data_IF_020727344107
#
_entry.id   IF_020727344107
#
_cell.length_a   1.000
_cell.length_b   1.000
_cell.length_c   1.000
_cell.angle_alpha   90.00
_cell.angle_beta   90.00
_cell.angle_gamma   90.00
#
_symmetry.space_group_name_H-M   'P 1'
#
loop_
_entity.id
_entity.type
_entity.pdbx_description
1 polymer ?
#
# COMPACT_ATOMS: atom_id res chain seq x y z
N UNK A 1 39.92 -7.70 -36.02
CA UNK A 1 40.73 -6.56 -35.95
C UNK A 1 41.43 -6.35 -34.64
N UNK A 2 42.62 -6.54 -34.30
CA UNK A 2 43.01 -6.25 -32.52
C UNK A 2 42.93 -4.23 -33.02
N UNK A 3 42.41 -3.93 -31.76
CA UNK A 3 42.33 -2.56 -31.15
C UNK A 3 43.35 -2.11 -31.10
N UNK A 4 44.25 -1.24 -31.89
CA UNK A 4 45.99 -0.62 -31.21
C UNK A 4 45.58 0.31 -29.98
N UNK A 5 46.79 0.21 -29.09
CA UNK A 5 46.48 1.09 -27.69
C UNK A 5 46.48 2.18 -28.34
N UNK A 6 46.58 3.43 -29.31
CA UNK A 6 46.58 4.85 -29.60
C UNK A 6 44.76 4.11 -29.68
N UNK A 7 43.86 3.68 -30.29
CA UNK A 7 42.70 3.67 -30.20
C UNK A 7 42.14 3.23 -29.00
N UNK A 8 42.55 2.81 -28.34
CA UNK A 8 42.12 2.13 -27.01
C UNK A 8 42.58 3.30 -26.04
N UNK A 9 43.47 4.21 -25.58
CA UNK A 9 43.89 5.54 -25.11
C UNK A 9 42.69 6.48 -25.69
N UNK A 10 42.49 6.89 -27.14
CA UNK A 10 41.27 7.97 -27.37
C UNK A 10 39.82 8.09 -26.94
N UNK A 11 39.52 6.45 -27.05
CA UNK A 11 38.30 6.23 -26.71
C UNK A 11 38.04 6.46 -25.02
N UNK A 12 39.15 5.99 -24.15
CA UNK A 12 39.20 6.54 -22.75
C UNK A 12 38.94 7.85 -22.28
N UNK A 13 39.41 8.35 -23.03
CA UNK A 13 38.82 9.98 -23.27
C UNK A 13 37.71 11.06 -23.10
N UNK A 14 37.30 9.67 -24.10
CA UNK A 14 35.80 10.50 -24.50
C UNK A 14 34.58 9.79 -23.84
N UNK A 15 34.66 8.65 -22.80
CA UNK A 15 33.94 8.29 -21.96
C UNK A 15 34.11 8.82 -20.54
N UNK A 16 35.51 9.83 -20.10
CA UNK A 16 35.08 10.56 -19.30
C UNK A 16 34.29 11.63 -19.12
N UNK A 17 33.68 12.06 -20.25
CA UNK A 17 32.59 13.14 -20.68
C UNK A 17 31.23 12.56 -20.87
N UNK A 18 31.26 11.77 -20.78
CA UNK A 18 29.83 10.92 -21.80
C UNK A 18 29.31 10.40 -20.09
N UNK A 19 27.94 10.86 -20.02
CA UNK A 19 27.19 10.03 -19.39
C UNK A 19 26.86 8.43 -19.63
N UNK A 20 26.71 7.65 -18.67
CA UNK A 20 26.72 6.30 -18.71
C UNK A 20 25.45 6.56 -19.31
N UNK A 21 25.55 5.90 -21.15
CA UNK A 21 24.20 6.06 -22.08
C UNK A 21 23.89 4.31 -21.57
N UNK A 22 22.45 4.13 -21.53
CA UNK A 22 21.81 3.00 -21.19
C UNK A 22 22.29 1.55 -22.19
N UNK A 23 22.42 2.19 -23.27
CA UNK A 23 22.74 1.46 -24.55
C UNK A 23 23.65 0.09 -24.82
N UNK A 24 24.78 0.64 -23.66
CA UNK A 24 25.96 -0.43 -23.24
C UNK A 24 25.43 -0.95 -22.47
N UNK A 25 25.16 -0.95 -21.47
CA UNK A 25 24.48 -2.05 -20.34
C UNK A 25 24.71 -3.17 -21.29
N UNK A 26 25.30 -4.24 -21.72
CA UNK A 26 25.47 -5.40 -21.59
C UNK A 26 24.45 -6.02 -20.73
N UNK A 27 23.40 -6.75 -20.82
CA UNK A 27 22.63 -7.89 -20.18
C UNK A 27 23.20 -8.37 -18.93
N UNK A 28 23.91 -7.05 -17.96
CA UNK A 28 24.17 -7.75 -16.30
C UNK A 28 22.64 -8.32 -15.95
N UNK A 29 22.66 -9.38 -15.40
CA UNK A 29 21.65 -10.33 -14.48
C UNK A 29 21.20 -9.20 -13.46
N UNK A 30 19.98 -8.79 -13.79
CA UNK A 30 19.75 -8.14 -12.48
C UNK A 30 19.16 -9.13 -11.85
N UNK A 31 20.13 -8.59 -10.74
CA UNK A 31 20.31 -9.00 -9.08
C UNK A 31 18.82 -9.50 -8.91
N UNK A 32 18.12 -10.74 -8.86
CA UNK A 32 16.93 -10.93 -8.76
C UNK A 32 16.04 -9.43 -7.58
N UNK A 33 15.72 -8.68 -8.06
CA UNK A 33 15.27 -7.88 -7.52
C UNK A 33 14.40 -8.35 -6.09
N UNK A 34 14.82 -8.09 -4.92
CA UNK A 34 14.27 -8.42 -3.80
C UNK A 34 12.67 -8.01 -3.97
N UNK A 35 11.75 -8.91 -3.59
CA UNK A 35 10.99 -8.07 -3.46
C UNK A 35 10.32 -7.06 -2.64
N UNK A 36 10.35 -6.29 -2.52
CA UNK A 36 9.45 -4.99 -1.57
C UNK A 36 8.63 -5.44 -1.00
N UNK A 37 8.03 -6.24 0.19
CA UNK A 37 7.40 -6.68 1.03
C UNK A 37 6.46 -5.48 2.02
N UNK A 38 5.66 -5.20 1.61
CA UNK A 38 4.59 -4.32 2.58
C UNK A 38 3.69 -5.19 2.82
N UNK A 39 3.15 -4.35 4.28
CA UNK A 39 2.46 -4.61 5.49
C UNK A 39 1.03 -3.98 4.72
N UNK A 40 -0.52 -3.99 5.11
CA UNK A 40 -1.64 -3.47 5.11
C UNK A 40 -2.28 -3.76 6.67
N UNK A 41 -2.16 -2.91 7.50
CA UNK A 41 -2.84 -2.92 8.81
C UNK A 41 -4.49 -2.58 8.39
N UNK A 42 -5.72 -3.33 8.68
CA UNK A 42 -7.23 -2.45 8.33
C UNK A 42 -7.35 -2.74 9.97
N UNK A 43 -8.38 -1.99 10.01
CA UNK A 43 -9.45 -2.11 11.22
C UNK A 43 -10.86 -1.38 10.58
N UNK A 44 -11.89 -2.27 10.58
CA UNK A 44 -13.25 -1.88 10.20
C UNK A 44 -13.94 -1.46 11.65
N UNK A 45 -13.94 -0.46 11.86
CA UNK A 45 -14.86 0.21 13.01
C UNK A 45 -16.09 -0.22 13.32
N UNK A 46 -16.26 -0.53 14.41
CA UNK A 46 -17.64 -1.44 14.95
C UNK A 46 -17.72 -2.85 14.54
N UNK A 47 -16.75 -3.26 13.69
CA UNK A 47 -16.45 -5.17 13.32
C UNK A 47 -17.61 -5.05 12.74
N UNK A 48 -17.65 -6.64 12.19
CA UNK A 48 -18.31 -7.43 11.58
C UNK A 48 -18.91 -8.35 12.32
N UNK A 49 -20.77 -8.39 11.81
CA UNK A 49 -21.47 -9.43 12.07
C UNK A 49 -20.64 -10.42 12.28
N UNK A 50 -20.56 -11.63 13.43
CA UNK A 50 -19.56 -12.45 13.50
C UNK A 50 -19.82 -14.06 12.59
N UNK A 51 -21.74 -13.89 12.96
CA UNK A 51 -21.76 -15.46 12.08
C UNK A 51 -22.04 -15.01 10.58
N UNK A 52 -21.77 -13.81 10.44
CA UNK A 52 -21.78 -13.96 8.36
C UNK A 52 -19.97 -13.87 8.27
N UNK A 53 -19.08 -13.85 9.14
CA UNK A 53 -17.99 -13.26 8.79
C UNK A 53 -16.75 -14.46 9.43
N UNK A 54 -17.03 -15.02 10.78
CA UNK A 54 -16.81 -16.60 10.62
C UNK A 54 -17.25 -17.52 10.21
N UNK A 55 -16.46 -18.34 9.72
CA UNK A 55 -16.48 -19.99 9.38
C UNK A 55 -17.10 -20.70 10.67
N UNK A 56 -18.05 -21.76 10.62
CA UNK A 56 -18.22 -22.68 11.52
C UNK A 56 -17.17 -23.53 11.92
N UNK A 57 -16.71 -23.98 10.30
CA UNK A 57 -15.25 -24.74 11.15
C UNK A 57 -13.73 -24.60 10.81
N UNK A 58 -13.27 -25.10 11.58
CA UNK A 58 -11.61 -24.93 11.75
C UNK A 58 -10.92 -25.51 10.31
N UNK A 59 -10.08 -24.82 9.92
CA UNK A 59 -9.02 -25.82 8.76
C UNK A 59 -8.95 -25.35 7.47
N UNK A 60 -8.25 -25.95 6.72
CA UNK A 60 -8.02 -24.99 5.01
C UNK A 60 -9.05 -24.93 4.43
N UNK A 61 -10.18 -25.96 4.27
CA UNK A 61 -11.19 -26.58 3.48
C UNK A 61 -12.76 -26.29 4.28
N UNK A 62 -12.69 -24.91 4.92
CA UNK A 62 -13.90 -24.85 5.38
C UNK A 62 -14.74 -24.37 4.26
N UNK A 63 -16.07 -24.71 4.73
CA UNK A 63 -17.21 -23.35 3.98
C UNK A 63 -17.07 -22.11 4.04
N UNK A 64 -17.12 -21.14 3.48
CA UNK A 64 -17.15 -20.09 3.18
C UNK A 64 -18.31 -19.01 3.85
N UNK A 65 -17.84 -18.48 4.82
CA UNK A 65 -19.31 -17.50 5.58
C UNK A 65 -19.66 -16.70 4.24
N UNK A 66 -20.83 -15.93 4.81
CA UNK A 66 -21.93 -15.64 3.60
C UNK A 66 -20.70 -13.96 3.33
N UNK A 67 -20.40 -13.49 4.34
CA UNK A 67 -19.04 -12.33 3.70
C UNK A 67 -17.78 -12.80 3.18
N UNK A 68 -17.10 -14.26 3.10
CA UNK A 68 -15.88 -14.64 2.54
C UNK A 68 -16.64 -14.94 1.17
N UNK A 69 -17.74 -15.25 0.82
CA UNK A 69 -18.00 -16.08 -0.69
C UNK A 69 -17.51 -14.41 -1.73
N UNK A 70 -17.17 -13.43 -1.39
CA UNK A 70 -16.72 -12.31 -2.22
C UNK A 70 -15.14 -12.63 -2.32
N UNK A 71 -14.39 -13.51 -1.87
CA UNK A 71 -13.40 -13.71 -1.84
C UNK A 71 -12.73 -14.82 -2.35
N UNK A 72 -13.73 -15.63 -2.52
CA UNK A 72 -13.33 -17.52 -2.48
C UNK A 72 -12.91 -17.48 -3.92
N UNK A 73 -12.76 -16.92 -4.86
CA UNK A 73 -11.39 -17.47 -6.05
C UNK A 73 -9.94 -17.01 -5.26
N UNK A 74 -9.66 -16.19 -3.64
CA UNK A 74 -7.90 -16.01 -3.14
C UNK A 74 -8.76 -17.22 -1.96
N UNK A 75 -8.92 -18.19 -1.99
CA UNK A 75 -9.39 -18.76 -1.06
C UNK A 75 -7.75 -19.58 0.04
N UNK A 76 -6.58 -19.56 -1.30
CA UNK A 76 -5.33 -20.10 -1.02
C UNK A 76 -4.49 -18.84 -0.12
N UNK A 77 -4.98 -17.64 -0.64
CA UNK A 77 -4.23 -16.80 -0.01
C UNK A 77 -4.63 -15.92 0.61
N UNK A 78 -5.47 -16.34 1.82
CA UNK A 78 -6.12 -15.72 3.29
C UNK A 78 -5.93 -17.07 4.16
N UNK A 79 -6.41 -16.54 5.14
CA UNK A 79 -6.28 -17.12 6.16
C UNK A 79 -7.53 -16.40 7.33
N UNK A 80 -8.55 -16.90 7.87
CA UNK A 80 -9.33 -16.05 9.01
C UNK A 80 -8.97 -16.74 10.19
N UNK A 81 -8.53 -16.05 10.96
CA UNK A 81 -8.12 -16.35 12.24
C UNK A 81 -9.50 -15.89 13.15
N UNK A 82 -10.19 -16.41 14.52
CA UNK A 82 -10.84 -16.23 15.45
C UNK A 82 -10.80 -16.95 16.67
N UNK A 83 -11.21 -16.37 17.73
CA UNK A 83 -11.15 -16.20 19.11
C UNK A 83 -10.09 -15.53 19.58
N UNK A 84 -9.42 -14.32 18.61
CA UNK A 84 -8.87 -13.58 19.54
C UNK A 84 -9.16 -12.15 20.24
N UNK A 85 -8.78 -12.02 21.40
CA UNK A 85 -9.47 -10.60 21.96
C UNK A 85 -7.98 -10.41 22.38
N UNK A 86 -7.85 -9.02 23.16
CA UNK A 86 -7.26 -7.92 23.70
C UNK A 86 -8.11 -8.07 25.38
N UNK A 87 -7.40 -9.12 26.64
CA UNK A 87 -8.27 -9.25 27.52
C UNK A 87 -8.55 -8.36 28.39
N UNK A 88 -7.02 -7.20 28.00
CA UNK A 88 -7.27 -5.95 29.37
C UNK A 88 -7.54 -4.90 28.27
N UNK A 89 -8.22 -4.72 27.32
CA UNK A 89 -9.00 -3.56 26.43
C UNK A 89 -10.31 -3.88 26.67
N UNK A 90 -10.43 -2.48 27.21
CA UNK A 90 -12.43 -2.54 27.74
C UNK A 90 -13.10 -2.26 26.30
N UNK A 91 -14.16 -3.07 26.21
CA UNK A 91 -15.05 -3.14 25.33
C UNK A 91 -15.91 -1.38 25.13
N UNK A 92 -16.07 -1.68 23.47
CA UNK A 92 -16.82 -0.56 23.24
C UNK A 92 -15.52 0.61 21.85
N UNK A 93 -16.22 1.86 21.59
CA UNK A 93 -15.85 2.31 20.36
C UNK A 93 -14.58 2.47 20.41
N UNK A 94 -13.90 2.73 22.13
CA UNK A 94 -12.56 3.40 22.20
C UNK A 94 -11.68 2.00 21.91
N UNK A 95 -12.03 1.14 21.78
CA UNK A 95 -10.82 -0.11 21.87
C UNK A 95 -10.07 -0.31 20.43
N UNK A 96 -10.99 0.32 19.37
CA UNK A 96 -10.15 0.79 18.03
C UNK A 96 -8.36 1.18 18.42
N UNK A 97 -8.51 2.00 19.58
CA UNK A 97 -7.03 2.92 19.55
C UNK A 97 -6.07 1.73 20.47
N UNK A 98 -6.64 0.47 20.97
CA UNK A 98 -5.41 -0.28 21.16
C UNK A 98 -5.58 -2.01 19.89
N UNK A 99 -5.91 -1.67 18.75
CA UNK A 99 -5.71 -2.30 18.02
C UNK A 99 -5.45 -3.22 17.15
N UNK A 100 -3.88 -2.24 17.25
CA UNK A 100 -2.27 -2.51 16.94
C UNK A 100 -1.63 -2.87 18.15
N UNK A 101 -1.58 -2.44 19.08
CA UNK A 101 -0.91 -2.46 20.51
C UNK A 101 -1.10 -3.02 21.47
N UNK A 102 -2.80 -3.70 21.40
CA UNK A 102 -3.09 -4.22 22.86
C UNK A 102 -3.08 -3.58 24.25
N UNK A 103 -2.66 -2.54 24.17
CA UNK A 103 -2.83 -1.76 25.06
C UNK A 103 -3.95 -1.58 26.00
N UNK A 104 -3.62 -1.63 27.32
CA UNK A 104 -4.81 -1.69 28.48
C UNK A 104 -5.27 -0.47 28.66
N UNK A 105 -6.63 -0.56 28.86
CA UNK A 105 -7.46 0.49 28.72
C UNK A 105 -8.84 0.14 29.81
N UNK A 106 -9.49 1.01 30.43
CA UNK A 106 -10.54 0.99 31.66
C UNK A 106 -11.63 1.41 31.05
N UNK A 107 -11.75 1.67 29.84
CA UNK A 107 -13.17 2.29 29.22
C UNK A 107 -13.45 3.41 29.12
N UNK A 108 -12.73 4.39 29.88
CA UNK A 108 -12.78 5.64 30.31
C UNK A 108 -11.09 6.38 28.96
N UNK A 109 -11.36 6.35 28.30
CA UNK A 109 -10.08 6.48 27.37
C UNK A 109 -9.56 8.67 27.18
N UNK A 110 -10.62 9.01 27.41
CA UNK A 110 -11.13 11.06 27.51
C UNK A 110 -10.81 11.11 29.02
N UNK A 111 -10.86 10.48 30.18
CA UNK A 111 -10.66 10.81 31.37
C UNK A 111 -8.87 10.16 31.76
N UNK A 112 -8.21 11.27 31.44
CA UNK A 112 -6.65 11.14 31.48
C UNK A 112 -6.23 10.09 31.98
N UNK A 113 -5.44 9.07 31.58
CA UNK A 113 -4.66 7.94 31.70
C UNK A 113 -4.43 6.44 31.41
N UNK A 114 -5.06 6.87 29.88
CA UNK A 114 -4.37 6.38 28.73
C UNK A 114 -3.23 5.93 28.32
N UNK A 115 -2.03 5.56 28.58
CA UNK A 115 -0.48 4.95 28.37
C UNK A 115 -0.54 4.22 27.36
N UNK A 116 -0.20 4.57 25.80
CA UNK A 116 -0.38 3.79 24.47
C UNK A 116 1.48 3.22 24.64
N UNK A 117 1.33 2.66 23.68
CA UNK A 117 2.85 1.85 23.33
C UNK A 117 3.08 1.72 21.50
N UNK A 118 4.19 1.25 21.24
CA UNK A 118 4.56 0.98 19.66
C UNK A 118 3.34 0.46 19.20
N UNK A 119 3.34 0.70 18.14
CA UNK A 119 1.82 -0.08 16.97
C UNK A 119 2.40 -1.38 16.54
N UNK A 120 2.11 -2.62 15.56
CA UNK A 120 2.59 -3.49 14.87
C UNK A 120 3.04 -3.16 14.06
N UNK A 121 2.12 -1.70 12.85
CA UNK A 121 2.49 -0.94 11.94
C UNK A 121 4.33 -0.55 12.01
N UNK A 122 3.96 0.31 12.97
CA UNK A 122 5.43 1.10 13.36
C UNK A 122 6.56 0.38 13.49
N UNK A 123 6.06 -0.50 14.10
CA UNK A 123 7.04 -2.01 14.67
C UNK A 123 7.80 -2.43 13.32
N UNK A 124 6.68 -2.74 12.76
CA UNK A 124 7.34 -3.71 11.39
C UNK A 124 7.81 -2.35 10.37
N UNK A 125 7.50 -1.24 10.15
CA UNK A 125 8.44 -0.47 9.47
C UNK A 125 9.41 0.50 9.83
N UNK A 126 10.07 -0.18 11.48
CA UNK A 126 11.21 -0.24 11.43
C UNK A 126 12.09 -1.49 10.72
N UNK A 127 12.09 -2.62 10.51
CA UNK A 127 12.22 -3.82 9.41
C UNK A 127 11.92 -3.69 8.41
N UNK A 128 10.68 -3.36 7.85
CA UNK A 128 10.98 -3.54 6.40
C UNK A 128 10.90 -1.94 5.54
N UNK A 129 10.57 -0.54 6.49
CA UNK A 129 10.30 0.65 5.66
C UNK A 129 11.36 1.07 4.95
N UNK A 130 12.62 0.44 5.28
CA UNK A 130 14.11 1.30 4.34
C UNK A 130 13.91 0.85 3.17
N UNK A 131 12.91 -0.19 2.26
CA UNK A 131 12.77 -0.83 1.47
C UNK A 131 11.67 -0.19 0.73
N UNK A 132 10.95 0.60 0.61
CA UNK A 132 10.01 1.26 0.27
C UNK A 132 10.58 2.74 0.48
N UNK A 133 9.68 3.66 -0.46
CA UNK A 133 9.78 5.13 -0.72
C UNK A 133 9.36 6.14 0.81
N UNK A 134 8.04 4.91 1.28
CA UNK A 134 7.40 5.46 2.43
C UNK A 134 7.54 4.65 3.24
N UNK A 135 8.29 4.98 5.13
CA UNK A 135 7.96 3.68 5.75
C UNK A 135 6.90 2.96 6.20
N UNK A 136 5.94 4.34 6.37
CA UNK A 136 4.85 4.19 6.99
C UNK A 136 3.94 5.40 5.99
N UNK A 137 2.39 4.54 5.88
CA UNK A 137 1.32 5.78 5.22
C UNK A 137 -0.23 4.92 5.99
N UNK A 138 -0.69 6.36 6.78
CA UNK A 138 -1.75 6.04 7.65
C UNK A 138 -2.57 6.71 6.98
N UNK A 139 -3.82 6.11 6.32
CA UNK A 139 -4.97 6.94 6.40
C UNK A 139 -6.37 6.38 7.23
N UNK A 140 -7.51 7.45 7.19
CA UNK A 140 -8.50 7.11 7.83
C UNK A 140 -9.70 7.74 6.79
N UNK A 141 -10.55 6.98 6.66
CA UNK A 141 -12.16 7.23 6.79
C UNK A 141 -13.44 7.59 7.76
N UNK A 142 -12.89 7.73 8.73
CA UNK A 142 -13.69 7.93 10.09
C UNK A 142 -12.81 9.25 11.37
N UNK A 143 -11.85 9.70 10.62
CA UNK A 143 -11.06 10.59 11.22
C UNK A 143 -10.13 10.15 12.62
N UNK A 144 -10.21 8.76 12.66
CA UNK A 144 -9.48 8.20 13.74
C UNK A 144 -8.14 7.18 13.05
N UNK A 145 -6.74 6.91 14.45
CA UNK A 145 -5.97 6.31 13.69
C UNK A 145 -5.82 5.26 14.18
N UNK A 146 -4.66 4.41 13.85
CA UNK A 146 -4.48 2.73 14.52
C UNK A 146 -2.79 3.19 14.96
N UNK A 147 -2.51 4.02 14.61
CA UNK A 147 -0.53 4.26 14.69
C UNK A 147 -0.39 4.84 15.73
N UNK A 148 1.04 4.48 16.48
CA UNK A 148 1.44 4.85 17.34
C UNK A 148 2.95 4.79 17.87
N UNK A 149 3.19 5.88 17.95
CA UNK A 149 5.26 6.13 18.56
C UNK A 149 5.25 5.11 19.70
N UNK A 150 6.77 4.69 19.69
CA UNK A 150 6.36 3.81 20.24
C UNK A 150 6.74 4.81 22.06
N UNK A 151 6.90 5.89 21.80
CA UNK A 151 6.62 6.57 23.17
C UNK A 151 4.69 6.80 23.44
N UNK A 152 3.83 6.07 22.67
CA UNK A 152 2.70 6.07 23.02
C UNK A 152 2.00 7.38 22.44
N UNK A 153 2.73 8.17 21.54
CA UNK A 153 1.90 8.95 20.54
C UNK A 153 1.22 8.66 19.81
N UNK A 154 0.25 9.69 19.25
CA UNK A 154 -0.67 9.14 18.17
C UNK A 154 -0.04 9.41 16.98
N UNK A 155 0.06 8.82 15.54
CA UNK A 155 0.51 9.19 14.69
C UNK A 155 -1.18 9.49 13.69
N UNK A 156 -0.80 11.26 13.60
CA UNK A 156 -2.01 11.15 12.32
C UNK A 156 -2.27 10.60 11.07
N UNK A 157 -3.09 10.04 11.11
CA UNK A 157 -3.66 10.01 9.46
C UNK A 157 -4.09 10.91 8.94
N UNK A 158 -3.75 10.76 7.50
CA UNK A 158 -4.65 11.26 6.22
C UNK A 158 -5.97 11.33 6.47
N UNK A 159 -7.13 12.12 6.18
CA UNK A 159 -8.09 11.80 6.18
C UNK A 159 -9.08 12.05 4.50
N UNK A 160 -7.82 12.30 3.60
CA UNK A 160 -8.09 11.95 2.11
C UNK A 160 -7.01 10.76 1.70
N UNK A 161 -7.67 10.07 0.95
CA UNK A 161 -7.18 8.81 -0.05
C UNK A 161 -6.81 9.57 -1.35
N UNK A 162 -7.48 10.70 -1.90
CA UNK A 162 -6.77 11.55 -2.57
C UNK A 162 -5.01 12.62 -2.58
N UNK A 163 -5.52 12.44 -1.03
CA UNK A 163 -3.75 12.78 -0.74
C UNK A 163 -2.71 11.41 -0.58
N UNK A 164 -2.94 10.89 -0.06
CA UNK A 164 -2.19 9.60 0.06
C UNK A 164 -2.28 8.86 -1.36
N UNK A 165 -2.73 9.12 -2.09
CA UNK A 165 -3.05 8.62 -3.83
C UNK A 165 -1.41 9.79 -4.12
N UNK A 166 -1.98 10.63 -3.75
CA UNK A 166 -1.12 11.72 -4.58
C UNK A 166 0.22 12.27 -3.97
N UNK A 167 0.68 11.59 -2.71
CA UNK A 167 1.95 11.54 -2.39
C UNK A 167 2.33 9.96 -2.57
N UNK A 168 1.93 8.72 -3.00
CA UNK A 168 2.26 7.47 -3.71
C UNK A 168 2.36 8.10 -5.37
N UNK A 169 1.83 8.96 -6.11
CA UNK A 169 1.83 8.83 -7.40
C UNK A 169 2.02 9.96 -8.23
N UNK A 170 2.11 11.40 -7.78
CA UNK A 170 2.45 12.60 -8.08
C UNK A 170 3.56 12.92 -8.10
N UNK A 171 4.16 12.67 -9.35
CA UNK A 171 5.61 13.41 -9.68
C UNK A 171 5.95 14.04 -10.84
N UNK A 172 6.86 15.23 -10.74
CA UNK A 172 6.66 16.19 -11.47
C UNK A 172 6.74 17.83 -11.24
N UNK A 173 6.99 18.65 -11.96
CA UNK A 173 6.87 20.21 -11.21
C UNK A 173 6.33 20.32 -10.39
N UNK A 174 6.60 21.89 -9.54
CA UNK A 174 5.42 22.29 -8.64
C UNK A 174 4.09 22.64 -9.07
N UNK A 175 4.19 23.30 -10.51
CA UNK A 175 3.19 23.23 -11.50
C UNK A 175 1.86 21.91 -11.65
N UNK A 176 2.68 21.18 -12.16
CA UNK A 176 2.18 19.59 -12.29
C UNK A 176 1.53 19.29 -11.09
N UNK A 177 2.10 19.58 -10.18
CA UNK A 177 1.74 18.48 -9.13
C UNK A 177 0.60 19.67 -8.32
N UNK A 178 0.23 20.99 -8.30
CA UNK A 178 -0.16 21.74 -8.55
C UNK A 178 -1.81 21.58 -8.84
N UNK A 179 -1.91 21.30 -10.39
CA UNK A 179 -2.51 21.41 -11.29
C UNK A 179 -3.55 19.63 -10.94
N UNK A 180 -2.88 18.35 -10.83
CA UNK A 180 -3.06 17.45 -10.50
C UNK A 180 -3.74 17.36 -9.22
N UNK A 181 -3.24 17.92 -8.16
CA UNK A 181 -3.91 18.45 -6.59
C UNK A 181 -5.21 19.29 -7.10
N UNK A 182 -5.60 20.20 -8.26
CA UNK A 182 -6.46 20.48 -7.89
C UNK A 182 -7.98 19.96 -8.65
N UNK A 183 -7.21 18.84 -9.33
CA UNK A 183 -8.43 18.24 -9.98
C UNK A 183 -8.80 16.99 -9.08
N UNK A 184 -7.78 16.71 -8.09
CA UNK A 184 -8.27 15.63 -7.06
C UNK A 184 -9.17 16.27 -6.23
N UNK A 185 -9.25 17.65 -6.11
CA UNK A 185 -10.21 18.41 -5.30
C UNK A 185 -11.53 18.25 -5.56
N UNK A 186 -11.46 18.39 -7.31
CA UNK A 186 -12.46 19.05 -7.62
C UNK A 186 -13.38 16.96 -8.33
N UNK A 187 -12.60 15.91 -7.57
CA UNK A 187 -13.33 15.06 -7.94
C UNK A 187 -12.99 14.74 -9.94
N UNK A 188 -12.57 14.41 -10.24
CA UNK A 188 -12.20 14.77 -11.77
C UNK A 188 -11.54 13.35 -11.66
N UNK A 189 -12.01 12.47 -12.54
CA UNK A 189 -11.53 11.00 -12.20
C UNK A 189 -9.80 10.60 -12.73
N UNK A 190 -9.54 9.89 -12.02
CA UNK A 190 -7.61 9.93 -12.13
C UNK A 190 -7.42 8.95 -13.09
N UNK A 191 -8.85 8.01 -13.29
CA UNK A 191 -8.86 6.96 -14.07
C UNK A 191 -8.55 7.26 -15.44
N UNK A 192 -9.31 8.59 -16.24
CA UNK A 192 -8.68 8.87 -17.17
C UNK A 192 -7.34 9.15 -17.63
N UNK A 193 -6.75 9.91 -16.49
CA UNK A 193 -5.32 9.92 -16.51
C UNK A 193 -4.63 8.50 -16.69
N UNK A 194 -4.83 7.91 -15.77
CA UNK A 194 -4.14 6.00 -15.83
C UNK A 194 -4.45 5.66 -17.14
N UNK A 195 -5.64 5.89 -17.59
CA UNK A 195 -5.79 4.75 -18.88
C UNK A 195 -5.24 5.72 -19.99
N UNK A 196 -4.89 7.47 -20.11
CA UNK A 196 -4.20 7.51 -21.15
C UNK A 196 -2.61 6.97 -20.89
N UNK A 197 -1.78 7.25 -20.28
CA UNK A 197 -0.46 7.09 -19.90
C UNK A 197 -0.54 5.12 -19.88
N UNK A 198 -1.49 4.42 -19.60
CA UNK A 198 -1.45 3.06 -19.65
C UNK A 198 -1.81 2.75 -20.98
N UNK A 199 -2.57 3.46 -22.15
CA UNK A 199 -2.49 3.23 -23.06
C UNK A 199 -1.46 3.55 -23.95
N UNK A 200 -0.61 4.51 -23.51
CA UNK A 200 1.19 4.59 -24.16
C UNK A 200 1.52 3.22 -23.45
N UNK A 201 1.69 2.90 -22.10
CA UNK A 201 2.60 1.77 -22.10
C UNK A 201 1.71 0.08 -22.67
N UNK A 202 0.95 0.19 -23.34
CA UNK A 202 0.27 -1.42 -23.63
C UNK A 202 0.76 -1.02 -25.33
N UNK A 203 1.25 -0.17 -25.88
CA UNK A 203 2.52 -0.10 -26.92
C UNK A 203 3.43 -0.97 -26.63
N UNK A 204 3.91 -1.29 -25.64
CA UNK A 204 5.37 -2.20 -25.64
C UNK A 204 4.79 -3.74 -24.77
N UNK A 205 3.84 -4.17 -24.16
CA UNK A 205 3.17 -5.02 -23.57
C UNK A 205 2.77 -6.50 -24.09
N UNK A 206 3.06 -7.48 -23.71
CA UNK A 206 2.61 -8.37 -24.61
C UNK A 206 1.37 -8.99 -24.32
N UNK A 207 0.58 -9.62 -25.11
CA UNK A 207 -0.77 -9.92 -25.06
C UNK A 207 -1.43 -10.36 -23.59
N UNK A 208 -1.09 -11.17 -23.19
CA UNK A 208 -1.38 -11.52 -21.37
C UNK A 208 -1.47 -10.37 -20.82
N UNK A 209 -0.43 -9.48 -20.84
CA UNK A 209 -0.73 -8.68 -19.91
C UNK A 209 -1.24 -7.34 -20.18
N UNK A 210 -1.16 -6.98 -21.72
CA UNK A 210 -2.99 -6.35 -21.80
C UNK A 210 -4.39 -6.73 -21.47
N UNK A 211 -4.36 -7.89 -21.33
CA UNK A 211 -5.78 -8.04 -20.86
C UNK A 211 -5.76 -8.13 -19.23
N UNK A 212 -4.83 -8.85 -18.37
CA UNK A 212 -5.02 -7.85 -17.40
C UNK A 212 -4.96 -6.63 -17.03
N UNK A 213 -4.43 -5.57 -17.50
CA UNK A 213 -4.58 -4.12 -17.40
C UNK A 213 -5.69 -3.73 -18.16
N UNK A 214 -6.70 -4.31 -18.95
CA UNK A 214 -7.94 -3.85 -19.42
C UNK A 214 -8.61 -4.84 -18.11
N UNK A 215 -8.80 -5.63 -17.83
CA UNK A 215 -9.36 -6.44 -16.65
C UNK A 215 -9.15 -5.41 -15.39
N UNK A 216 -8.67 -4.68 -14.93
CA UNK A 216 -7.90 -4.07 -14.03
C UNK A 216 -9.02 -2.89 -14.24
N UNK A 217 -8.88 -2.10 -15.21
CA UNK A 217 -9.69 -0.75 -15.50
C UNK A 217 -11.16 -0.86 -15.36
N UNK A 218 -11.12 -1.61 -16.03
CA UNK A 218 -12.68 -2.40 -16.34
C UNK A 218 -13.27 -2.52 -14.77
N UNK A 219 -12.69 -3.56 -13.53
CA UNK A 219 -13.09 -3.64 -12.61
C UNK A 219 -12.98 -2.12 -11.57
N UNK A 220 -11.89 -1.16 -11.39
CA UNK A 220 -12.16 0.17 -11.22
C UNK A 220 -13.18 1.44 -11.70
N UNK A 221 -13.51 1.20 -13.57
CA UNK A 221 -15.04 1.70 -13.93
C UNK A 221 -16.06 0.94 -13.54
N UNK A 222 -16.37 0.18 -12.75
CA UNK A 222 -17.69 -0.71 -12.42
C UNK A 222 -17.94 0.23 -11.28
N UNK A 223 -16.97 -0.65 -9.95
CA UNK A 223 -16.91 0.00 -8.80
C UNK A 223 -16.92 2.04 -8.83
N UNK A 224 -16.50 2.98 -9.91
CA UNK A 224 -16.90 4.16 -9.88
C UNK A 224 -18.35 4.63 -10.03
N UNK A 225 -18.76 4.04 -11.13
CA UNK A 225 -20.94 3.67 -11.16
C UNK A 225 -21.13 3.48 -9.99
N UNK A 226 -20.83 2.86 -9.10
CA UNK A 226 -21.85 2.62 -8.18
C UNK A 226 -20.94 3.43 -6.81
N UNK A 227 -20.84 4.13 -6.81
CA UNK A 227 -20.01 5.56 -5.83
C UNK A 227 -21.22 6.85 -6.23
#
# INVERSE_FOLDING_TARGET
MNPTRRRFLRAAGISLALPWLDGFAAASETPARRQRRRMVCMSAPLGLHPPAFFPEKAGKDYAPSPYLEVLKDFRDDFTVMSGLSHPQVAEGHDSSYSFLTGAHHSGFMRLGGFRNTISLDQLAAEHIGTETRFPTLGFSTVGDTLSWTRSGVRIQADLSPSNVFARLFLEGTPEQVAAQRRRLRYGQSLLDQVRDQAKEMQAGLGSNDREKLDEYFTSVRDLEKQL
#
